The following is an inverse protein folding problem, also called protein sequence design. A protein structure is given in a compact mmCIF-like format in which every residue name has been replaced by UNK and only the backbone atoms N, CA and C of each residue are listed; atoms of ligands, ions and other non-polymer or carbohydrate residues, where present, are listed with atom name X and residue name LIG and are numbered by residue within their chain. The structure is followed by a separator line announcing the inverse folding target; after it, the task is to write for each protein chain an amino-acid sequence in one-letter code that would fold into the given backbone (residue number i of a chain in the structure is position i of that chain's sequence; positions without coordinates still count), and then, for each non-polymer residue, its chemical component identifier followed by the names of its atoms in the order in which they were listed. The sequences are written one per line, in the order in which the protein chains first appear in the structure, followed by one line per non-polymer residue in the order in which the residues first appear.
data_IF_311041209629
#
_entry.id   IF_311041209629
#
_cell.length_a   1.000
_cell.length_b   1.000
_cell.length_c   1.000
_cell.angle_alpha   90.00
_cell.angle_beta   90.00
_cell.angle_gamma   90.00
#
_symmetry.space_group_name_H-M   'P 1'
#
loop_
_entity.id
_entity.type
_entity.pdbx_description
1 polymer ?
#
# COMPACT_ATOMS: atom_id res chain seq x y z
N UNK A 1 -13.58 10.24 -26.55
CA UNK A 1 -14.52 9.45 -25.68
C UNK A 1 -14.55 9.52 -24.55
N UNK A 2 -16.14 9.76 -23.76
CA UNK A 2 -16.29 10.37 -22.77
C UNK A 2 -17.09 9.38 -22.03
N UNK A 3 -16.26 8.34 -21.61
CA UNK A 3 -16.30 7.22 -21.03
C UNK A 3 -15.82 7.29 -19.40
N UNK A 4 -17.06 7.93 -18.19
CA UNK A 4 -16.07 7.01 -16.88
C UNK A 4 -15.79 5.82 -16.85
N UNK A 5 -14.47 6.22 -16.03
CA UNK A 5 -13.26 5.06 -16.12
C UNK A 5 -12.77 5.32 -14.48
N UNK A 6 -13.33 4.21 -13.89
CA UNK A 6 -12.84 3.45 -12.48
C UNK A 6 -11.54 2.61 -12.39
N UNK A 7 -10.69 3.12 -12.60
CA UNK A 7 -8.91 3.06 -11.92
C UNK A 7 -8.91 2.51 -11.10
N UNK A 8 -8.09 1.07 -10.61
CA UNK A 8 -8.06 0.47 -9.58
C UNK A 8 -6.37 0.30 -9.81
N UNK A 9 -5.46 1.07 -9.33
CA UNK A 9 -3.97 0.17 -9.80
C UNK A 9 -3.81 -1.06 -9.24
N UNK A 10 -3.22 -1.28 -9.66
CA UNK A 10 -2.56 -2.88 -9.38
C UNK A 10 -1.00 -2.61 -9.39
N UNK A 11 -0.55 -3.58 -8.17
CA UNK A 11 1.40 -3.99 -8.38
C UNK A 11 1.66 -4.66 -9.08
N UNK A 12 2.89 -4.62 -8.97
CA UNK A 12 4.11 -5.98 -10.03
C UNK A 12 4.22 -6.62 -8.69
N UNK A 13 3.68 -7.92 -8.92
CA UNK A 13 3.85 -9.43 -8.19
C UNK A 13 4.13 -8.56 -6.81
N UNK A 14 3.42 -7.88 -6.07
CA UNK A 14 3.13 -7.44 -5.02
C UNK A 14 4.13 -6.66 -4.54
N UNK A 15 5.23 -6.14 -4.99
CA UNK A 15 5.72 -5.17 -4.67
C UNK A 15 5.32 -3.63 -4.34
N UNK A 16 5.37 -2.77 -3.48
CA UNK A 16 5.07 -1.48 -3.09
C UNK A 16 4.73 -0.78 -4.33
N UNK A 17 3.26 -0.30 -4.17
CA UNK A 17 2.70 0.86 -5.53
C UNK A 17 3.73 2.18 -5.10
N UNK A 18 3.98 2.76 -6.39
CA UNK A 18 4.68 4.32 -6.81
C UNK A 18 3.08 4.60 -7.56
N UNK A 19 3.39 5.95 -7.59
CA UNK A 19 2.47 7.10 -8.26
C UNK A 19 2.59 6.27 -10.09
N UNK A 20 1.11 6.44 -10.90
CA UNK A 20 1.88 5.90 -12.32
C UNK A 20 2.31 6.58 -13.08
N UNK A 21 2.63 8.02 -12.33
CA UNK A 21 3.79 9.02 -13.26
C UNK A 21 2.37 9.35 -14.76
N UNK A 22 1.33 9.68 -14.55
CA UNK A 22 0.79 10.16 -15.53
C UNK A 22 0.62 11.35 -15.73
N UNK A 23 1.26 12.29 -16.70
CA UNK A 23 1.23 13.48 -17.23
C UNK A 23 0.32 13.35 -17.95
N UNK A 24 -0.94 13.68 -17.33
CA UNK A 24 -2.30 14.04 -18.34
C UNK A 24 -2.28 14.77 -18.44
N UNK A 25 -2.46 15.12 -20.23
CA UNK A 25 -2.72 16.85 -20.58
C UNK A 25 -3.98 17.71 -19.98
N UNK A 26 -3.64 18.40 -19.33
CA UNK A 26 -4.50 19.41 -18.64
C UNK A 26 -6.11 19.93 -19.80
N UNK A 27 -5.47 20.20 -20.97
CA UNK A 27 -6.24 20.36 -21.93
C UNK A 27 -7.90 19.92 -22.31
N UNK A 28 -8.07 18.27 -21.72
CA UNK A 28 -9.14 17.65 -21.81
C UNK A 28 -9.88 17.40 -20.65
N UNK A 29 -11.19 16.83 -20.57
CA UNK A 29 -11.86 16.41 -19.54
C UNK A 29 -11.47 15.19 -18.88
N UNK A 30 -10.94 14.89 -17.53
CA UNK A 30 -10.70 14.21 -17.24
C UNK A 30 -11.53 13.25 -16.70
N UNK A 31 -11.61 11.80 -17.46
CA UNK A 31 -12.76 10.65 -17.26
C UNK A 31 -12.50 9.78 -16.77
N UNK A 32 -10.91 9.69 -15.90
CA UNK A 32 -10.81 8.57 -14.95
C UNK A 32 -10.62 8.85 -13.22
N UNK A 33 -11.48 8.41 -12.63
CA UNK A 33 -11.46 8.47 -11.13
C UNK A 33 -10.81 7.39 -10.59
N UNK A 34 -9.39 7.48 -9.79
CA UNK A 34 -8.47 6.59 -9.32
C UNK A 34 -9.15 6.14 -8.18
N UNK A 35 -9.79 5.28 -8.24
CA UNK A 35 -10.72 4.20 -6.45
C UNK A 35 -9.26 4.03 -5.50
N UNK A 36 -8.37 3.08 -6.09
CA UNK A 36 -7.35 3.24 -4.72
C UNK A 36 -7.09 4.82 -4.37
N UNK A 37 -6.26 5.31 -3.31
CA UNK A 37 -6.31 6.22 -2.73
C UNK A 37 -4.64 6.25 -3.00
N UNK A 38 -3.98 7.78 -3.09
CA UNK A 38 -2.85 8.38 -3.73
C UNK A 38 -1.60 7.24 -2.83
N UNK A 39 -0.62 6.71 -3.08
CA UNK A 39 0.50 6.43 -2.61
C UNK A 39 0.89 7.37 -1.53
N UNK A 40 0.59 6.72 -0.43
CA UNK A 40 1.66 7.84 1.21
C UNK A 40 2.60 7.09 1.57
N UNK A 41 3.39 5.87 0.95
CA UNK A 41 4.26 5.39 1.69
C UNK A 41 5.54 5.63 2.11
N UNK A 42 5.65 7.31 1.25
CA UNK A 42 6.92 8.36 1.78
C UNK A 42 6.55 8.94 3.06
N UNK A 43 5.15 9.63 3.16
CA UNK A 43 4.71 10.30 3.99
C UNK A 43 4.93 9.71 5.29
N UNK A 44 4.22 8.22 5.12
CA UNK A 44 4.82 7.42 6.48
C UNK A 44 5.58 6.96 6.84
N UNK A 45 6.63 6.50 6.42
CA UNK A 45 8.36 6.52 6.80
C UNK A 45 8.64 7.30 7.14
N UNK A 46 8.82 8.64 6.79
CA UNK A 46 9.21 9.89 6.86
C UNK A 46 9.03 10.25 8.41
N UNK A 47 6.99 9.95 9.08
CA UNK A 47 6.95 10.17 9.99
C UNK A 47 7.87 9.01 11.49
N UNK A 48 7.77 7.75 10.61
CA UNK A 48 8.18 6.54 11.58
C UNK A 48 9.85 6.87 11.65
N UNK A 49 10.62 7.14 10.90
CA UNK A 49 12.02 6.95 10.80
C UNK A 49 12.17 8.22 11.85
N UNK A 50 11.41 9.43 11.60
CA UNK A 50 11.33 10.88 12.70
C UNK A 50 11.05 9.98 13.96
N UNK A 51 10.45 9.81 14.36
CA UNK A 51 9.93 9.18 15.81
C UNK A 51 11.08 8.63 16.33
N UNK A 52 11.49 7.23 15.41
CA UNK A 52 12.89 6.63 15.92
C UNK A 52 14.30 7.62 15.94
N UNK A 53 14.12 8.73 15.28
CA UNK A 53 15.44 9.10 15.61
C UNK A 53 16.16 8.83 14.84
N UNK A 54 16.31 7.82 13.15
CA UNK A 54 16.99 7.29 12.58
C UNK A 54 17.52 8.70 11.97
N UNK A 55 19.24 8.57 11.85
CA UNK A 55 19.78 9.96 10.72
C UNK A 55 20.56 9.35 9.91
N UNK A 56 21.16 7.44 9.98
CA UNK A 56 21.80 6.81 8.82
C UNK A 56 21.09 5.25 9.15
N UNK A 57 20.59 5.22 7.22
CA UNK A 57 19.98 3.60 7.28
C UNK A 57 20.32 3.38 6.04
N UNK A 58 19.92 2.38 5.05
CA UNK A 58 19.86 1.86 4.14
C UNK A 58 18.31 1.42 3.44
N UNK A 59 18.06 1.97 2.44
CA UNK A 59 16.80 1.02 1.52
C UNK A 59 17.09 0.02 0.79
N UNK A 60 16.29 -0.95 1.22
CA UNK A 60 16.34 -2.09 0.26
C UNK A 60 14.85 -1.82 -0.33
N UNK A 61 14.83 -2.30 -2.03
CA UNK A 61 13.93 -2.27 -3.15
C UNK A 61 14.20 -3.52 -3.83
N UNK A 62 12.67 -3.99 -4.39
CA UNK A 62 13.23 -5.14 -5.18
C UNK A 62 13.13 -4.61 -6.43
N UNK A 63 13.42 -5.69 -7.83
CA UNK A 63 12.99 -5.02 -9.09
C UNK A 63 12.24 -4.40 -9.90
N UNK A 64 10.85 -4.57 -8.93
CA UNK A 64 9.67 -4.37 -9.52
C UNK A 64 9.18 -2.67 -9.01
N UNK A 65 9.90 -2.59 -8.18
CA UNK A 65 9.81 -1.47 -7.49
C UNK A 65 10.06 0.10 -8.49
N UNK A 66 9.07 0.99 -8.30
CA UNK A 66 9.65 1.74 -9.24
C UNK A 66 10.04 3.26 -8.10
N UNK A 67 11.55 3.21 -7.45
CA UNK A 67 12.44 4.50 -6.97
C UNK A 67 11.93 5.86 -7.17
N UNK A 68 11.18 6.24 -8.41
CA UNK A 68 10.34 7.34 -8.46
C UNK A 68 9.45 7.40 -7.31
N UNK A 69 8.81 6.40 -6.59
CA UNK A 69 8.01 6.60 -5.68
C UNK A 69 8.34 6.89 -4.24
N UNK A 70 9.86 6.99 -3.90
CA UNK A 70 10.28 7.47 -2.91
C UNK A 70 11.18 8.71 -2.87
N UNK A 71 10.87 9.38 -4.34
CA UNK A 71 11.60 11.03 -4.33
C UNK A 71 11.52 11.80 -3.85
N UNK A 72 10.40 12.51 -3.00
CA UNK A 72 10.23 13.33 -2.10
C UNK A 72 10.85 13.09 -0.79
N UNK A 73 10.53 11.36 -0.34
CA UNK A 73 11.48 10.99 0.92
C UNK A 73 12.95 11.60 0.75
N UNK A 74 13.38 10.94 -0.31
CA UNK A 74 15.15 11.20 -0.39
C UNK A 74 15.67 12.77 -0.14
N UNK A 75 14.47 13.99 -1.20
CA UNK A 75 14.94 15.06 -0.98
C UNK A 75 14.60 15.48 0.71
N UNK A 76 13.70 15.38 0.97
CA UNK A 76 13.31 15.46 2.76
C UNK A 76 14.10 14.79 3.70
N UNK A 77 15.15 13.67 3.43
CA UNK A 77 16.07 13.45 4.10
C UNK A 77 17.34 13.76 3.88
N UNK A 78 17.70 14.12 2.62
CA UNK A 78 18.77 15.08 1.98
C UNK A 78 18.83 16.17 2.93
N UNK A 79 17.56 17.14 3.10
CA UNK A 79 17.47 18.29 3.60
C UNK A 79 17.45 18.27 5.12
N UNK A 80 17.57 17.54 5.88
CA UNK A 80 17.73 16.89 7.18
C UNK A 80 19.07 16.57 6.97
N UNK A 81 19.97 16.25 6.71
CA UNK A 81 21.08 15.65 6.51
C UNK A 81 21.54 14.05 6.82
N UNK A 82 20.60 13.32 6.57
CA UNK A 82 20.33 11.95 6.64
C UNK A 82 21.27 11.11 5.93
N UNK A 83 22.23 10.47 6.24
CA UNK A 83 22.95 9.52 5.63
C UNK A 83 21.69 8.23 4.97
N UNK A 84 21.79 8.07 3.73
CA UNK A 84 20.96 6.75 3.33
C UNK A 84 21.78 6.46 1.66
N UNK A 85 21.61 5.39 2.01
CA UNK A 85 22.14 4.38 1.09
C UNK A 85 20.55 4.03 0.58
N UNK A 86 20.67 3.61 -1.16
CA UNK A 86 19.88 2.48 -1.82
C UNK A 86 20.25 1.60 -2.25
N UNK A 87 20.12 0.35 -2.28
CA UNK A 87 20.55 -0.80 -2.22
C UNK A 87 19.09 -1.51 -3.43
N UNK A 88 19.47 -1.56 -4.88
CA UNK A 88 18.58 -2.93 -5.31
C UNK A 88 18.62 -4.43 -4.38
N UNK A 89 17.68 -4.94 -4.58
CA UNK A 89 17.52 -6.39 -4.29
C UNK A 89 17.57 -7.56 -5.17
N UNK A 90 18.37 -8.08 -5.88
CA UNK A 90 18.41 -8.92 -7.25
C UNK A 90 17.32 -10.20 -6.86
N UNK A 91 16.64 -10.24 -8.13
CA UNK A 91 15.58 -11.90 -7.59
C UNK A 91 16.61 -12.91 -6.91
N UNK A 92 17.95 -13.12 -7.51
CA UNK A 92 18.70 -14.20 -6.77
C UNK A 92 19.71 -13.41 -5.79
N UNK A 93 18.94 -13.67 -4.86
CA UNK A 93 19.53 -13.21 -3.13
C UNK A 93 20.75 -13.60 -2.86
N UNK A 94 20.78 -15.22 -3.18
CA UNK A 94 21.85 -16.15 -2.61
C UNK A 94 23.21 -15.88 -3.87
N UNK A 95 22.54 -15.63 -4.92
CA UNK A 95 24.27 -14.97 -5.39
C UNK A 95 24.55 -13.37 -5.44
N UNK A 96 23.43 -12.73 -5.08
CA UNK A 96 23.62 -11.30 -4.62
C UNK A 96 24.88 -11.31 -3.14
N UNK A 97 23.89 -11.79 -2.49
CA UNK A 97 25.07 -11.97 -1.03
C UNK A 97 26.57 -12.81 -1.12
N UNK A 98 26.49 -14.18 -2.17
CA UNK A 98 27.55 -14.61 -2.03
C UNK A 98 28.68 -13.60 -2.91
N UNK A 99 28.30 -13.00 -4.24
CA UNK A 99 29.00 -11.99 -4.92
C UNK A 99 29.35 -10.83 -3.91
N UNK A 100 28.79 -10.24 -2.75
CA UNK A 100 29.21 -9.65 -1.90
C UNK A 100 30.34 -10.24 -1.00
N UNK A 101 29.73 -11.64 -0.08
CA UNK A 101 31.30 -11.75 0.45
C UNK A 101 32.35 -12.05 -0.77
N UNK A 102 32.33 -12.29 -1.97
CA UNK A 102 33.74 -12.75 -2.59
C UNK A 102 34.51 -11.39 -2.83
N UNK A 103 33.67 -10.61 -3.03
CA UNK A 103 34.03 -9.27 -3.89
C UNK A 103 34.87 -7.98 -2.42
N UNK A 104 34.00 -7.93 -1.33
CA UNK A 104 34.37 -7.21 0.14
C UNK A 104 35.34 -7.34 0.49
N UNK A 105 36.23 -7.10 1.34
CA UNK A 105 37.57 -7.00 2.24
C UNK A 105 36.36 -7.17 3.44
N UNK A 106 37.35 -7.63 4.80
CA UNK A 106 36.89 -7.82 6.02
C UNK A 106 36.24 -6.28 6.57
N UNK A 107 37.36 -5.09 6.20
CA UNK A 107 36.91 -4.00 6.72
C UNK A 107 35.51 -3.49 6.36
N UNK A 108 35.53 -3.68 4.58
CA UNK A 108 34.08 -3.26 4.10
C UNK A 108 32.92 -4.08 4.53
N UNK A 109 33.33 -5.37 4.61
CA UNK A 109 31.59 -6.52 5.18
C UNK A 109 31.54 -5.63 6.89
N UNK A 110 32.30 -5.40 7.57
CA UNK A 110 32.55 -4.33 8.81
C UNK A 110 31.25 -3.84 8.53
N UNK A 111 32.14 -2.91 7.43
CA UNK A 111 31.05 -1.21 7.94
C UNK A 111 30.29 -1.62 7.37
N UNK A 112 29.55 -2.59 6.00
CA UNK A 112 28.43 -2.89 5.66
C UNK A 112 27.46 -3.41 6.69
N UNK A 113 27.87 -4.08 7.62
CA UNK A 113 27.22 -4.84 8.29
C UNK A 113 26.55 -3.63 9.82
N UNK A 114 27.51 -2.80 9.80
CA UNK A 114 27.16 -1.24 10.64
C UNK A 114 25.42 -0.67 9.79
N UNK A 115 26.15 -0.35 8.65
CA UNK A 115 24.89 -0.23 7.49
C UNK A 115 23.74 -1.19 7.96
N UNK A 116 23.79 -2.11 7.94
CA UNK A 116 22.65 -2.86 8.23
C UNK A 116 21.87 -3.19 9.27
N UNK A 117 22.62 -1.76 10.40
CA UNK A 117 21.74 -1.93 12.02
C UNK A 117 19.99 -1.51 11.60
N UNK A 118 20.02 -0.57 10.32
CA UNK A 118 19.18 0.10 10.03
C UNK A 118 18.66 0.02 8.91
N UNK A 119 17.74 -0.76 8.24
CA UNK A 119 17.23 -0.33 7.01
C UNK A 119 15.54 -0.68 7.13
N UNK A 120 15.49 -0.01 5.64
CA UNK A 120 13.45 0.07 5.34
C UNK A 120 13.77 -1.00 3.88
N UNK A 121 12.62 -1.72 4.42
CA UNK A 121 12.24 -2.58 3.17
C UNK A 121 10.91 -1.94 1.96
N UNK A 122 11.59 -2.18 1.04
CA UNK A 122 10.57 -1.82 -0.28
C UNK A 122 10.69 -2.66 -1.14
N UNK A 123 10.10 -3.83 -0.34
CA UNK A 123 9.90 -5.49 -1.17
C UNK A 123 8.79 -5.96 -1.09
N UNK A 124 8.01 -6.98 -2.51
CA UNK A 124 7.00 -8.06 -1.89
C UNK A 124 7.87 -8.71 -0.69
N UNK A 125 6.35 -9.15 -0.38
CA UNK A 125 6.52 -10.39 1.24
C UNK A 125 6.93 -11.31 0.68
N UNK A 126 7.00 -12.27 -0.73
CA UNK A 126 8.32 -13.06 -0.48
C UNK A 126 9.68 -12.99 -0.92
N UNK A 127 10.03 -11.49 -1.54
CA UNK A 127 11.07 -11.02 -1.68
C UNK A 127 11.16 -10.88 -0.36
N UNK A 128 10.70 -9.76 0.73
CA UNK A 128 11.32 -9.83 1.94
C UNK A 128 11.73 -10.97 2.80
N UNK A 129 10.89 -11.75 2.84
CA UNK A 129 10.83 -13.39 3.59
C UNK A 129 12.12 -14.20 3.24
N UNK A 130 12.52 -13.89 1.60
CA UNK A 130 13.93 -14.51 1.66
C UNK A 130 14.24 -13.84 1.70
N UNK A 131 14.78 -12.76 1.73
CA UNK A 131 15.99 -11.70 1.63
C UNK A 131 16.48 -11.50 3.64
N UNK A 132 15.14 -11.14 4.37
CA UNK A 132 15.51 -11.77 6.04
C UNK A 132 15.81 -12.68 6.54
N UNK A 133 15.60 -13.55 5.63
CA UNK A 133 16.18 -15.60 5.99
C UNK A 133 17.95 -15.31 5.22
N UNK A 134 17.70 -14.49 4.52
CA UNK A 134 19.31 -14.99 3.79
C UNK A 134 20.40 -14.19 5.11
N UNK A 135 20.36 -13.03 4.77
CA UNK A 135 21.43 -12.11 6.04
C UNK A 135 21.02 -12.75 7.28
N UNK A 136 20.42 -12.68 7.74
CA UNK A 136 20.66 -14.07 8.98
C UNK A 136 21.24 -14.78 9.10
N UNK A 137 20.78 -15.89 8.28
CA UNK A 137 21.32 -17.18 8.03
C UNK A 137 23.09 -16.83 7.97
N UNK A 138 23.78 -16.13 7.24
CA UNK A 138 24.73 -15.65 6.73
C UNK A 138 25.32 -14.54 7.30
N UNK A 139 24.95 -13.99 8.59
CA UNK A 139 25.19 -13.21 9.95
C UNK A 139 25.59 -12.03 9.35
N UNK A 140 24.93 -11.61 8.63
CA UNK A 140 25.09 -10.26 8.18
C UNK A 140 24.37 -8.98 9.00
N UNK A 141 23.30 -9.77 10.03
CA UNK A 141 22.72 -8.69 10.61
C UNK A 141 22.63 -9.27 12.38
N UNK A 142 22.57 -8.77 13.16
CA UNK A 142 23.06 -9.20 14.88
C UNK A 142 21.34 -8.71 15.34
N UNK A 143 21.45 -9.04 16.93
CA UNK A 143 20.53 -8.74 16.94
C UNK A 143 19.99 -6.79 17.63
N UNK A 144 20.78 -6.25 17.78
CA UNK A 144 20.85 -4.71 17.89
C UNK A 144 20.38 -3.73 16.41
N UNK A 145 20.37 -4.93 15.07
CA UNK A 145 18.98 -4.48 13.94
C UNK A 145 18.06 -3.94 14.46
N UNK A 146 17.40 -2.93 13.93
CA UNK A 146 15.51 -2.10 13.30
C UNK A 146 15.59 -1.89 12.19
N UNK A 147 14.79 -3.38 11.40
CA UNK A 147 14.34 -3.04 9.87
C UNK A 147 13.14 -2.68 10.27
N UNK A 148 12.35 -1.97 9.20
CA UNK A 148 11.49 -1.39 8.81
C UNK A 148 10.98 -1.94 7.80
N UNK A 149 9.83 -2.92 7.87
CA UNK A 149 9.24 -3.42 6.26
C UNK A 149 7.66 -2.27 5.91
N UNK A 150 7.85 -1.72 4.39
CA UNK A 150 6.66 -1.04 4.31
C UNK A 150 6.15 -1.51 2.98
N UNK A 151 4.46 -2.11 2.92
CA UNK A 151 4.34 -2.32 1.96
C UNK A 151 2.22 -2.60 1.92
N UNK A 152 1.48 -1.70 1.19
CA UNK A 152 0.50 -1.68 1.66
C UNK A 152 -0.35 -3.00 1.38
N UNK A 153 0.09 -3.91 0.78
CA UNK A 153 -0.28 -5.32 1.37
C UNK A 153 0.27 -6.27 1.32
N UNK A 154 -0.02 -6.90 2.69
CA UNK A 154 0.82 -7.54 3.57
C UNK A 154 0.03 -8.34 4.67
N UNK A 155 -0.57 -10.03 4.26
CA UNK A 155 -1.34 -10.81 4.93
C UNK A 155 -1.27 -10.66 6.52
N UNK A 156 -1.29 -11.13 7.28
CA UNK A 156 -1.41 -11.94 8.56
C UNK A 156 -0.39 -12.90 8.75
N UNK A 157 -0.72 -13.69 7.88
CA UNK A 157 0.30 -14.85 7.45
C UNK A 157 2.09 -14.35 7.28
N UNK A 158 1.65 -13.81 6.23
CA UNK A 158 2.91 -13.17 5.98
C UNK A 158 3.65 -12.28 7.29
N UNK A 159 2.85 -11.90 7.84
CA UNK A 159 3.89 -10.81 9.11
C UNK A 159 4.04 -12.05 10.17
N UNK A 160 3.40 -12.69 10.05
CA UNK A 160 3.85 -13.65 11.26
C UNK A 160 5.23 -14.79 10.90
N UNK A 161 5.14 -14.79 9.02
CA UNK A 161 6.32 -15.57 8.84
C UNK A 161 7.72 -14.30 9.05
N UNK A 162 7.79 -13.19 8.33
CA UNK A 162 8.34 -11.99 8.91
C UNK A 162 9.17 -12.28 10.09
N UNK A 163 7.92 -12.15 10.83
CA UNK A 163 8.17 -11.62 12.57
C UNK A 163 9.27 -13.65 12.69
N UNK A 164 8.94 -14.11 12.23
CA UNK A 164 9.58 -15.85 12.71
C UNK A 164 11.20 -15.67 12.13
N UNK A 165 11.57 -14.97 10.53
CA UNK A 165 12.71 -15.15 9.87
C UNK A 165 13.56 -13.83 10.31
N UNK A 166 12.88 -13.29 10.99
CA UNK A 166 14.05 -11.76 11.40
C UNK A 166 14.63 -12.09 12.64
N UNK A 167 15.97 -11.16 12.89
CA UNK A 167 16.30 -11.00 14.43
C UNK A 167 15.87 -9.40 14.64
N UNK A 168 16.79 -9.37 15.97
CA UNK A 168 16.70 -7.54 16.54
C UNK A 168 14.97 -7.23 16.51
N UNK A 169 14.82 -5.83 15.90
CA UNK A 169 13.23 -5.21 16.00
C UNK A 169 13.14 -4.95 14.58
N UNK A 170 11.84 -5.35 14.44
CA UNK A 170 10.80 -5.40 13.18
C UNK A 170 9.66 -4.51 13.46
N UNK A 171 9.42 -3.73 12.57
CA UNK A 171 8.58 -2.43 12.17
C UNK A 171 7.70 -3.12 11.08
N UNK A 172 6.51 -3.34 11.12
CA UNK A 172 5.74 -3.59 9.83
C UNK A 172 4.57 -2.38 9.46
N UNK A 173 4.78 -1.74 8.44
CA UNK A 173 3.86 -0.95 7.86
C UNK A 173 2.90 -1.52 7.05
N UNK A 174 1.20 -1.38 7.07
CA UNK A 174 0.29 -1.91 6.01
C UNK A 174 -0.12 -1.58 5.91
N UNK A 175 -1.28 -1.71 5.20
CA UNK A 175 -2.73 -0.76 5.10
C UNK A 175 -3.74 -1.77 5.49
N UNK A 176 -4.58 -0.90 6.24
CA UNK A 176 -5.31 -1.63 7.26
C UNK A 176 -6.77 -0.88 6.59
N UNK A 177 -7.98 -1.74 6.76
CA UNK A 177 -9.60 -1.45 6.76
C UNK A 177 -10.16 -1.62 7.86
N UNK A 178 -11.42 -0.68 7.97
CA UNK A 178 -11.91 -0.50 9.25
C UNK A 178 -13.20 -1.47 9.20
N UNK A 179 -12.75 -2.66 9.92
CA UNK A 179 -13.65 -4.18 10.45
C UNK A 179 -14.81 -3.41 11.35
N UNK A 180 -15.94 -3.49 10.95
CA UNK A 180 -16.97 -3.79 12.27
C UNK A 180 -16.40 -4.90 12.98
N UNK A 181 -16.56 -4.64 14.18
CA UNK A 181 -16.46 -5.64 15.07
C UNK A 181 -17.48 -6.25 15.86
N UNK A 182 -18.81 -5.80 14.80
CA UNK A 182 -20.19 -6.60 15.24
C UNK A 182 -20.19 -7.28 14.51
N UNK A 183 -20.05 -8.82 14.56
CA UNK A 183 -20.69 -10.26 13.69
C UNK A 183 -21.71 -9.43 12.76
N UNK A 184 -22.52 -9.23 13.31
CA UNK A 184 -24.44 -8.82 12.41
C UNK A 184 -23.98 -7.87 11.48
N UNK A 185 -23.44 -7.10 12.02
CA UNK A 185 -22.80 -6.29 10.94
C UNK A 185 -21.84 -6.00 9.67
N UNK A 186 -21.40 -6.64 10.27
CA UNK A 186 -19.84 -7.55 9.56
C UNK A 186 -19.80 -7.41 7.63
N UNK A 187 -21.36 -8.61 7.24
CA UNK A 187 -21.58 -8.40 6.09
C UNK A 187 -22.52 -7.63 5.72
N UNK A 188 -22.98 -6.60 6.69
CA UNK A 188 -23.82 -5.82 5.83
C UNK A 188 -23.53 -3.98 5.97
N UNK A 189 -24.22 -3.46 5.35
CA UNK A 189 -23.85 -1.89 5.06
C UNK A 189 -24.91 -1.43 4.75
N UNK A 190 -25.67 -1.07 5.81
CA UNK A 190 -26.91 -0.68 5.99
C UNK A 190 -27.84 -1.25 5.70
N UNK A 191 -28.63 -1.49 4.60
CA UNK A 191 -29.77 -2.61 3.99
C UNK A 191 -28.78 -3.30 3.35
N UNK A 192 -27.63 -3.09 2.50
CA UNK A 192 -26.85 -3.78 1.64
C UNK A 192 -26.10 -4.98 2.46
N UNK A 193 -26.39 -6.42 1.79
CA UNK A 193 -25.45 -7.41 2.44
C UNK A 193 -24.85 -7.94 1.33
N UNK A 194 -23.59 -8.13 1.90
CA UNK A 194 -22.18 -8.60 1.48
C UNK A 194 -22.58 -10.00 1.16
N UNK A 195 -21.52 -10.89 0.38
CA UNK A 195 -21.57 -12.25 0.35
C UNK A 195 -20.86 -12.79 1.94
N UNK A 196 -21.26 -13.41 2.45
CA UNK A 196 -19.98 -13.96 3.03
C UNK A 196 -18.38 -14.34 2.72
N UNK A 197 -18.26 -14.90 1.95
CA UNK A 197 -16.88 -15.60 1.26
C UNK A 197 -16.04 -14.22 1.28
N UNK A 198 -16.65 -13.00 0.77
CA UNK A 198 -15.89 -11.31 1.46
C UNK A 198 -15.95 -11.07 2.43
N UNK A 199 -16.58 -11.42 3.32
CA UNK A 199 -16.67 -10.24 4.72
C UNK A 199 -16.50 -11.11 5.95
N UNK A 200 -16.69 -12.85 5.85
CA UNK A 200 -16.37 -13.63 7.13
C UNK A 200 -15.41 -13.75 7.02
N UNK A 201 -14.32 -13.48 7.90
CA UNK A 201 -12.62 -13.61 8.26
C UNK A 201 -12.30 -15.18 8.24
N UNK A 202 -13.42 -15.79 8.92
CA UNK A 202 -13.45 -17.45 8.89
C UNK A 202 -13.27 -18.15 7.59
N UNK A 203 -13.82 -17.29 6.36
CA UNK A 203 -13.93 -17.44 5.23
C UNK A 203 -12.46 -17.58 4.25
N UNK A 204 -12.00 -19.28 4.25
CA UNK A 204 -10.87 -19.09 3.44
C UNK A 204 -10.50 -18.16 2.39
N UNK A 205 -11.32 -17.81 1.35
CA UNK A 205 -11.54 -16.77 0.32
C UNK A 205 -11.60 -15.70 0.71
N UNK A 206 -11.78 -15.12 1.94
CA UNK A 206 -11.43 -13.40 2.61
C UNK A 206 -9.86 -14.08 3.16
N UNK A 207 -9.29 -14.65 3.60
CA UNK A 207 -7.94 -14.42 3.79
C UNK A 207 -6.80 -13.89 2.55
N UNK A 208 -7.64 -14.65 1.43
CA UNK A 208 -6.34 -14.65 0.47
C UNK A 208 -6.70 -13.52 -0.57
N UNK A 209 -7.61 -12.37 -0.12
CA UNK A 209 -8.24 -11.24 -0.83
C UNK A 209 -7.33 -10.13 -1.14
N UNK A 210 -6.96 -10.19 -2.03
CA UNK A 210 -6.05 -8.92 -2.40
C UNK A 210 -6.92 -7.48 -2.08
N UNK A 211 -5.96 -6.38 -2.12
CA UNK A 211 -6.64 -5.33 -1.76
C UNK A 211 -7.31 -4.54 -2.96
N UNK A 212 -7.08 -4.98 -3.86
CA UNK A 212 -7.86 -4.44 -5.68
C UNK A 212 -9.17 -5.32 -5.15
N UNK A 213 -9.12 -6.60 -4.80
CA UNK A 213 -10.65 -6.76 -4.70
C UNK A 213 -11.74 -6.19 -4.10
N UNK A 214 -11.04 -5.97 -2.95
CA UNK A 214 -11.89 -4.75 -2.17
C UNK A 214 -12.10 -3.53 -2.48
N UNK A 215 -11.25 -2.90 -3.51
CA UNK A 215 -11.91 -1.71 -4.26
C UNK A 215 -12.71 -2.07 -5.27
N UNK A 216 -12.44 -3.32 -6.10
CA UNK A 216 -13.71 -4.29 -6.91
C UNK A 216 -14.63 -3.79 -6.60
N UNK A 217 -15.04 -4.19 -5.47
CA UNK A 217 -16.40 -4.65 -4.99
C UNK A 217 -16.63 -3.37 -4.66
N UNK A 218 -16.42 -2.33 -3.97
CA UNK A 218 -16.98 -0.88 -3.58
C UNK A 218 -16.85 -0.26 -4.62
N UNK A 219 -16.02 -0.32 -5.97
CA UNK A 219 -16.51 0.40 -7.18
C UNK A 219 -17.84 0.15 -7.81
N UNK A 220 -18.31 -1.34 -7.87
CA UNK A 220 -19.67 -2.01 -8.23
C UNK A 220 -20.63 -1.35 -7.64
N UNK A 221 -20.38 -1.44 -6.26
CA UNK A 221 -21.65 -0.54 -5.49
C UNK A 221 -21.69 0.90 -5.46
N UNK A 222 -20.66 1.35 -5.86
CA UNK A 222 -20.80 3.07 -5.97
C UNK A 222 -21.62 3.03 -7.22
N UNK A 223 -21.41 2.17 -8.42
CA UNK A 223 -21.70 2.49 -10.02
C UNK A 223 -23.32 1.96 -9.64
N UNK A 224 -23.56 1.24 -8.86
CA UNK A 224 -25.26 0.83 -8.92
C UNK A 224 -26.00 1.80 -8.11
N UNK A 225 -25.15 2.87 -7.25
CA UNK A 225 -25.97 3.66 -6.75
C UNK A 225 -25.91 4.85 -7.50
N UNK A 226 -25.04 4.70 -8.22
CA UNK A 226 -24.66 6.24 -8.93
C UNK A 226 -26.11 5.96 -10.28
N UNK A 227 -26.36 4.56 -10.71
CA UNK A 227 -27.22 4.30 -11.80
C UNK A 227 -28.53 5.01 -10.98
N UNK A 228 -28.85 3.96 -9.40
CA UNK A 228 -30.07 4.03 -9.01
C UNK A 228 -30.22 5.47 -8.87
N UNK A 229 -29.53 6.85 -9.01
CA UNK A 229 -29.79 7.97 -8.49
C UNK A 229 -30.10 8.97 -9.79
N UNK A 230 -29.65 8.04 -11.44
CA UNK A 230 -29.87 8.74 -12.40
C UNK A 230 -31.31 8.50 -13.07
N UNK A 231 -31.40 7.03 -12.62
CA UNK A 231 -32.89 6.44 -12.72
C UNK A 231 -34.05 7.63 -11.71
N UNK A 232 -33.95 7.51 -10.70
CA UNK A 232 -34.83 8.34 -9.40
C UNK A 232 -34.93 9.70 -10.31
N UNK A 233 -33.58 10.50 -10.53
CA UNK A 233 -33.85 11.89 -10.72
C UNK A 233 -34.56 12.27 -12.31
N UNK A 234 -34.78 10.68 -12.98
CA UNK A 234 -34.79 10.83 -14.40
C UNK A 234 -34.19 11.78 -15.41
N UNK A 235 -32.58 11.48 -14.79
CA UNK A 235 -31.49 12.37 -15.86
C UNK A 235 -30.89 11.06 -16.54
N UNK A 236 -31.65 9.82 -16.81
CA UNK A 236 -31.35 8.80 -17.82
C UNK A 236 -30.79 9.12 -18.88
N UNK A 237 -29.29 9.20 -19.21
CA UNK A 237 -28.88 8.99 -20.80
C UNK A 237 -28.65 7.44 -21.33
N UNK A 238 -29.36 6.87 -22.52
CA UNK A 238 -28.98 5.65 -22.53
C UNK A 238 -27.53 5.21 -23.20
N UNK A 239 -26.87 3.80 -23.18
CA UNK A 239 -25.82 3.62 -23.88
C UNK A 239 -25.82 3.90 -25.20
N UNK A 240 -24.64 4.18 -25.88
CA UNK A 240 -24.55 4.35 -27.55
C UNK A 240 -23.73 3.58 -27.68
N UNK A 241 -23.85 3.25 -28.90
CA UNK A 241 -22.90 2.09 -29.91
C UNK A 241 -21.82 2.92 -30.31
N UNK A 242 -20.37 3.05 -29.72
CA UNK A 242 -19.74 3.79 -29.99
C UNK A 242 -18.04 3.41 -30.91
N UNK A 243 -17.32 3.59 -32.13
CA UNK A 243 -16.65 3.13 -32.18
C UNK A 243 -15.45 4.47 -32.28
N UNK A 244 -13.86 3.91 -31.88
CA UNK A 244 -12.76 4.36 -31.46
C UNK A 244 -11.77 4.17 -32.89
N UNK A 245 -10.72 5.46 -32.79
CA UNK A 245 -10.21 5.50 -34.22
C UNK A 245 -10.58 5.21 -35.74
N UNK A 246 -11.57 6.01 -35.71
CA UNK A 246 -12.17 7.04 -37.11
C UNK A 246 -12.75 8.30 -36.60
N UNK A 247 -12.09 8.52 -38.13
CA UNK A 247 -12.41 10.20 -37.65
C UNK A 247 -13.74 10.81 -37.55
N UNK A 248 -14.89 9.88 -37.60
CA UNK A 248 -16.25 10.07 -37.55
C UNK A 248 -16.18 9.63 -36.20
N UNK A 249 -15.01 9.34 -35.29
CA UNK A 249 -15.32 8.54 -33.58
C UNK A 249 -16.28 10.32 -33.11
N UNK A 250 -17.40 10.07 -32.45
CA UNK A 250 -18.21 11.13 -31.69
C UNK A 250 -18.00 10.05 -30.39
N UNK A 251 -18.23 11.24 -29.02
CA UNK A 251 -17.93 10.89 -27.75
C UNK A 251 -19.47 10.63 -27.09
N UNK A 252 -19.33 9.41 -26.12
CA UNK A 252 -20.76 9.59 -25.62
C UNK A 252 -21.46 10.59 -25.07
N UNK A 253 -22.35 11.11 -25.33
CA UNK A 253 -23.58 12.17 -24.69
C UNK A 253 -23.70 12.38 -23.41
N UNK A 254 -23.87 11.46 -22.74
CA UNK A 254 -24.26 11.26 -21.16
C UNK A 254 -22.79 11.02 -20.49
N UNK A 255 -21.97 11.23 -20.84
CA UNK A 255 -20.37 10.65 -20.03
C UNK A 255 -20.31 11.58 -19.42
N UNK A 256 -20.14 13.15 -19.45
CA UNK A 256 -20.08 13.69 -18.51
C UNK A 256 -21.07 13.85 -17.59
N UNK A 257 -22.34 13.91 -17.62
CA UNK A 257 -23.22 13.58 -16.88
C UNK A 257 -23.15 12.47 -15.82
N UNK A 258 -22.75 11.28 -16.36
CA UNK A 258 -22.87 10.33 -15.49
C UNK A 258 -21.13 9.98 -14.85
N UNK A 259 -20.34 10.51 -15.44
CA UNK A 259 -19.16 10.97 -14.41
C UNK A 259 -19.15 11.82 -13.00
N UNK A 260 -19.92 12.61 -13.74
CA UNK A 260 -20.03 13.72 -12.46
C UNK A 260 -21.08 13.17 -11.25
N UNK A 261 -22.21 12.25 -11.47
CA UNK A 261 -23.33 11.42 -10.21
C UNK A 261 -21.90 10.76 -9.91
N UNK A 262 -21.38 9.66 -10.65
CA UNK A 262 -20.43 9.10 -9.99
C UNK A 262 -19.00 9.77 -8.91
N UNK A 263 -18.58 10.78 -9.64
CA UNK A 263 -17.71 11.52 -8.68
C UNK A 263 -18.19 12.04 -7.53
N UNK A 264 -19.52 12.59 -7.39
CA UNK A 264 -20.31 12.75 -6.25
C UNK A 264 -20.54 11.86 -5.51
N UNK A 265 -20.66 10.37 -5.48
CA UNK A 265 -21.22 9.52 -5.19
C UNK A 265 -19.99 8.77 -3.79
N UNK A 266 -21.28 8.30 -2.73
CA UNK A 266 -19.75 8.21 -1.88
C UNK A 266 -20.86 6.67 -1.20
N UNK A 267 -19.97 5.41 -0.89
CA UNK A 267 -20.20 4.08 -0.27
C UNK A 267 -19.40 3.92 0.47
N UNK A 268 -20.47 3.43 1.86
CA UNK A 268 -19.70 2.48 2.83
C UNK A 268 -19.38 0.99 2.66
N UNK A 269 -18.03 0.80 2.23
CA UNK A 269 -18.22 -0.63 1.70
C UNK A 269 -16.96 -1.86 2.82
N UNK A 270 -16.22 -2.52 1.76
CA UNK A 270 -15.28 -3.19 2.43
C UNK A 270 -13.92 -2.49 2.49
N UNK A 271 -13.59 -1.37 2.13
CA UNK A 271 -12.36 -0.62 2.30
C UNK A 271 -12.76 1.10 3.44
N UNK A 272 -14.04 0.55 3.67
CA UNK A 272 -14.60 2.04 4.38
C UNK A 272 -15.31 2.26 3.76
N UNK A 273 -15.14 4.12 3.42
CA UNK A 273 -15.79 4.76 2.68
C UNK A 273 -14.99 5.06 1.44
N UNK A 274 -15.42 4.76 0.48
CA UNK A 274 -15.63 5.04 -1.16
C UNK A 274 -15.91 6.11 -1.50
N UNK A 275 -15.42 7.35 -1.69
CA UNK A 275 -15.38 8.67 -2.34
C UNK A 275 -14.54 9.01 -3.61
N UNK A 276 -14.85 10.16 -4.02
CA UNK A 276 -13.99 11.08 -5.08
C UNK A 276 -13.66 12.47 -4.29
N UNK A 277 -12.17 13.25 -3.91
CA UNK A 277 -12.36 14.60 -4.49
C UNK A 277 -12.34 14.96 -5.58
N UNK A 278 -12.21 16.34 -5.94
CA UNK A 278 -12.47 17.08 -7.25
C UNK A 278 -11.92 16.82 -8.06
N UNK A 279 -10.19 16.46 -8.07
CA UNK A 279 -9.02 15.58 -8.32
C UNK A 279 -9.70 14.34 -9.04
N UNK A 280 -10.75 13.84 -8.74
CA UNK A 280 -10.90 12.20 -8.90
C UNK A 280 -10.16 11.47 -7.81
N UNK A 281 -9.27 11.56 -7.58
CA UNK A 281 -9.01 10.84 -6.39
C UNK A 281 -9.49 10.08 -5.16
N UNK A 282 -9.82 8.70 -4.86
CA UNK A 282 -10.03 8.80 -3.69
C UNK A 282 -8.99 9.18 -2.20
N UNK A 283 -9.84 9.60 -1.54
CA UNK A 283 -8.81 10.73 -0.05
C UNK A 283 -8.35 9.76 0.90
N UNK A 284 -9.62 7.93 0.74
CA UNK A 284 -9.49 7.55 2.15
C UNK A 284 -8.52 6.56 2.53
N UNK A 285 -7.41 6.18 3.18
CA UNK A 285 -6.71 5.04 3.44
C UNK A 285 -6.12 5.32 4.67
N UNK A 286 -5.54 4.23 5.32
CA UNK A 286 -5.01 3.75 6.64
C UNK A 286 -4.41 3.15 6.38
N UNK A 287 -3.37 3.17 7.84
CA UNK A 287 -1.96 2.43 8.30
C UNK A 287 -2.40 1.84 9.37
N UNK A 288 -1.74 0.63 9.54
CA UNK A 288 -1.13 -0.22 10.98
C UNK A 288 0.34 -0.01 10.95
N UNK A 289 0.65 0.08 12.03
CA UNK A 289 2.15 -0.24 12.71
C UNK A 289 2.32 -1.01 13.60
N UNK A 290 3.07 -1.98 13.00
CA UNK A 290 2.77 -3.11 13.99
C UNK A 290 4.74 -3.43 14.46
N UNK A 291 5.31 -3.76 15.65
CA UNK A 291 6.34 -3.99 16.08
C UNK A 291 6.60 -5.18 16.98
N UNK A 292 7.77 -5.73 16.54
CA UNK A 292 8.22 -6.87 17.55
C UNK A 292 8.45 -6.50 18.50
N UNK A 293 7.94 -7.53 19.74
CA UNK A 293 8.29 -7.30 21.64
C UNK A 293 8.85 -8.73 21.53
N UNK A 294 9.66 -8.93 22.99
CA UNK A 294 10.55 -9.95 23.21
C UNK A 294 9.73 -10.47 24.62
N UNK A 295 8.83 -11.05 24.44
CA UNK A 295 8.09 -11.11 25.69
C UNK A 295 9.01 -11.88 26.81
N UNK A 296 8.76 -11.91 28.18
CA UNK A 296 9.45 -13.03 29.59
C UNK A 296 9.36 -14.18 28.81
N UNK A 297 8.53 -14.77 28.21
CA UNK A 297 8.22 -16.27 28.24
C UNK A 297 8.80 -16.84 27.05
N UNK A 298 9.93 -16.59 26.68
CA UNK A 298 10.64 -16.80 25.39
C UNK A 298 9.84 -16.62 24.34
N UNK A 299 8.99 -16.23 23.51
CA UNK A 299 8.25 -16.10 22.88
C UNK A 299 8.28 -15.08 21.92
N UNK A 300 8.74 -14.46 20.66
CA UNK A 300 8.96 -13.15 20.10
C UNK A 300 7.37 -12.89 19.43
N UNK A 301 6.84 -11.99 20.10
CA UNK A 301 5.56 -11.91 19.18
C UNK A 301 5.72 -10.85 18.38
N UNK A 302 3.94 -10.07 17.86
CA UNK A 302 4.34 -9.14 17.32
C UNK A 302 2.91 -8.01 17.72
N UNK A 303 2.87 -6.90 18.24
CA UNK A 303 1.88 -6.49 18.79
C UNK A 303 1.52 -5.23 17.91
N UNK A 304 0.38 -4.51 17.91
CA UNK A 304 -0.04 -3.51 17.09
C UNK A 304 0.53 -2.30 17.74
N UNK A 305 1.17 -1.17 17.62
CA UNK A 305 1.92 -0.52 18.25
C UNK A 305 1.08 0.89 17.88
N UNK A 306 0.63 1.41 16.58
CA UNK A 306 -0.22 2.18 16.35
C UNK A 306 -0.80 2.43 15.12
N UNK A 307 -2.31 3.11 14.88
CA UNK A 307 -2.91 3.18 14.05
C UNK A 307 -2.68 5.02 13.44
N UNK A 308 -2.79 4.90 11.91
CA UNK A 308 -2.59 5.87 11.39
C UNK A 308 -3.73 6.57 10.30
N UNK A 309 -4.75 6.98 10.98
CA UNK A 309 -5.90 7.39 10.32
C UNK A 309 -5.10 8.60 9.32
N UNK A 310 -4.85 8.52 8.13
CA UNK A 310 -4.35 9.53 6.68
C UNK A 310 -5.67 10.52 6.55
N UNK A 311 -6.50 10.66 7.24
CA UNK A 311 -7.50 11.31 7.22
C UNK A 311 -7.04 13.09 7.85
N UNK A 312 -6.31 13.07 8.37
CA UNK A 312 -5.45 14.21 9.61
C UNK A 312 -4.07 14.07 10.06
N UNK A 313 -2.85 14.05 8.84
CA UNK A 313 -1.95 13.54 9.01
C UNK A 313 -0.99 14.27 10.70
N UNK A 314 -2.02 14.83 11.43
CA UNK A 314 -1.48 15.10 13.25
C UNK A 314 -1.55 14.80 13.96
N UNK A 315 -1.74 13.64 14.13
CA UNK A 315 -2.04 13.04 15.00
C UNK A 315 -1.00 11.36 14.78
N UNK A 316 0.31 11.62 15.14
CA UNK A 316 1.11 10.18 15.34
C UNK A 316 1.57 9.99 16.68
N UNK A 317 0.83 9.19 17.60
CA UNK A 317 1.59 8.73 18.76
C UNK A 317 1.97 7.46 18.91
N UNK A 318 3.26 7.26 18.63
CA UNK A 318 3.83 5.86 18.47
C UNK A 318 3.87 5.55 19.78
N UNK A 319 3.67 4.66 20.68
CA UNK A 319 3.61 4.17 22.38
C UNK A 319 4.68 3.02 22.42
N UNK A 320 5.78 3.99 22.55
CA UNK A 320 7.45 3.20 22.76
C UNK A 320 6.90 2.13 24.27
N UNK A 321 7.20 0.69 23.86
CA UNK A 321 7.92 0.10 24.95
C UNK A 321 8.67 -0.75 24.20
#
# INVERSE_FOLDING_TARGET
MHIPHLYIQRATSGSPRSGCGLTRTSRHENYTLSVRPPVYLNEVILLVISEFAWQKFIIFYDSEYDIRGIQDFLDKASQQGMDVALQKVENNINRMISTMFATMRLEEMNRYRDTLRRAILFLSPQTAKAFVSQVVDSNLVAFDCHWIFINEELSDGDVQELVRRSIGRLTIIRQTFPLSLNTTHRCFRGKHRISPSLCDPKDPYKNNMEITNLYIYDTVVLLANAFHKKLEDRKWHSMASLTCIRKSSKPWQGGHSMLDTIRKGGVNGMTGFLQFKENGGNPNVQFEILGTNYGEDLGRGIRKVSDLLLVNIRQLKIVSF
#
